data_IF_801395863944
#
_entry.id   IF_801395863944
#
_cell.length_a   1.000
_cell.length_b   1.000
_cell.length_c   1.000
_cell.angle_alpha   90.00
_cell.angle_beta   90.00
_cell.angle_gamma   90.00
#
_symmetry.space_group_name_H-M   'P 1'
#
loop_
_entity.id
_entity.type
_entity.pdbx_description
1 polymer ?
#
# COMPACT_ATOMS: atom_id res chain seq x y z
N UNK A 1 -33.81 -4.33 -6.51
CA UNK A 1 -33.89 -5.04 -5.64
C UNK A 1 -33.39 -4.30 -4.11
N UNK A 2 -34.72 -4.19 -3.02
CA UNK A 2 -34.34 -3.27 -2.05
C UNK A 2 -33.75 -4.53 -1.05
N UNK A 3 -32.33 -3.63 -1.08
CA UNK A 3 -31.60 -4.32 0.63
C UNK A 3 -32.34 -4.48 1.52
N UNK A 4 -32.65 -6.12 1.93
CA UNK A 4 -33.90 -6.27 2.89
C UNK A 4 -32.50 -6.50 4.47
N UNK A 5 -33.11 -5.36 5.14
CA UNK A 5 -32.59 -5.47 6.92
C UNK A 5 -31.23 -6.18 6.90
N UNK A 6 -30.06 -5.30 6.49
CA UNK A 6 -28.92 -6.46 7.21
C UNK A 6 -28.24 -6.30 8.69
N UNK A 7 -28.17 -7.15 8.86
CA UNK A 7 -27.44 -7.18 10.41
C UNK A 7 -26.34 -6.50 10.30
N UNK A 8 -26.17 -5.59 10.82
CA UNK A 8 -24.78 -4.57 11.45
C UNK A 8 -23.40 -5.79 11.22
N UNK A 9 -22.43 -5.09 10.45
CA UNK A 9 -21.15 -5.89 10.28
C UNK A 9 -20.44 -5.57 11.43
N UNK A 10 -19.29 -6.64 11.90
CA UNK A 10 -18.42 -6.53 12.62
C UNK A 10 -17.04 -6.81 11.37
N UNK A 11 -16.37 -5.45 11.35
CA UNK A 11 -15.39 -5.31 10.79
C UNK A 11 -14.00 -5.03 11.31
N UNK A 12 -12.76 -5.81 10.89
CA UNK A 12 -11.80 -6.27 11.16
C UNK A 12 -10.66 -5.62 10.43
N UNK A 13 -9.98 -4.71 11.08
CA UNK A 13 -8.74 -3.57 10.53
C UNK A 13 -7.39 -4.54 10.74
N UNK A 14 -6.40 -5.12 10.06
CA UNK A 14 -5.53 -5.08 10.72
C UNK A 14 -4.39 -4.45 10.15
N UNK A 15 -3.46 -4.03 10.61
CA UNK A 15 -2.30 -2.63 10.72
C UNK A 15 -3.51 -1.77 10.97
N UNK A 16 -4.26 -1.82 11.71
CA UNK A 16 -5.08 0.10 11.69
C UNK A 16 -4.45 0.81 12.32
N UNK A 17 -3.58 0.64 12.75
CA UNK A 17 -2.62 1.28 13.65
C UNK A 17 -1.82 2.27 12.58
N UNK A 18 -1.53 2.10 11.43
CA UNK A 18 -0.72 2.40 10.26
C UNK A 18 -1.23 3.40 9.69
N UNK A 19 -0.62 3.73 8.53
CA UNK A 19 -1.10 5.11 7.55
C UNK A 19 -2.12 4.61 7.04
N UNK A 20 -2.23 3.53 6.31
CA UNK A 20 -4.06 3.55 5.44
C UNK A 20 -4.73 2.92 6.16
N UNK A 21 -4.36 1.97 7.51
CA UNK A 21 -5.31 1.54 8.28
C UNK A 21 -6.22 2.49 9.09
N UNK A 22 -5.61 3.22 9.77
CA UNK A 22 -6.36 4.82 10.26
C UNK A 22 -7.47 5.46 9.23
N UNK A 23 -6.90 5.74 7.77
CA UNK A 23 -7.98 5.89 7.21
C UNK A 23 -9.13 5.05 6.62
N UNK A 24 -8.98 3.75 7.06
CA UNK A 24 -10.48 2.86 6.75
C UNK A 24 -11.09 3.06 8.07
N UNK A 25 -10.17 3.24 9.16
CA UNK A 25 -10.74 2.99 10.39
C UNK A 25 -12.00 4.61 10.29
N UNK A 26 -11.27 5.51 9.81
CA UNK A 26 -11.92 6.85 9.24
C UNK A 26 -13.25 6.73 8.97
N UNK A 27 -13.23 5.74 7.42
CA UNK A 27 -14.28 5.45 6.50
C UNK A 27 -15.27 4.74 7.47
N UNK A 28 -14.92 3.97 8.49
CA UNK A 28 -15.75 2.22 9.07
C UNK A 28 -16.68 3.03 9.87
N UNK A 29 -15.91 4.17 10.69
CA UNK A 29 -16.84 5.19 11.59
C UNK A 29 -18.12 6.11 11.35
N UNK A 30 -18.11 6.02 9.42
CA UNK A 30 -19.30 6.75 9.08
C UNK A 30 -19.98 5.58 8.30
N UNK A 31 -19.53 4.35 8.19
CA UNK A 31 -20.26 3.58 7.47
C UNK A 31 -21.66 2.69 8.35
N UNK A 32 -22.83 3.36 8.22
CA UNK A 32 -23.71 2.47 8.65
C UNK A 32 -24.35 1.25 8.48
N UNK A 33 -23.30 0.48 8.17
CA UNK A 33 -23.79 -0.74 7.26
C UNK A 33 -22.76 -1.53 8.72
N UNK A 34 -21.89 -0.92 9.42
CA UNK A 34 -20.64 -1.11 10.33
C UNK A 34 -21.34 -0.81 11.70
N UNK A 35 -21.62 -1.58 12.78
CA UNK A 35 -21.73 -1.81 14.41
C UNK A 35 -20.99 -1.60 14.88
N UNK A 36 -19.46 -2.50 14.58
CA UNK A 36 -18.37 -2.62 15.89
C UNK A 36 -16.99 -2.68 14.66
N UNK A 37 -16.13 -1.40 14.97
CA UNK A 37 -14.84 -1.50 14.43
C UNK A 37 -13.73 -2.30 15.29
N UNK A 38 -12.96 -3.40 14.67
CA UNK A 38 -11.47 -4.66 15.11
C UNK A 38 -10.73 -3.28 14.89
N UNK A 39 -9.56 -3.38 15.48
CA UNK A 39 -8.22 -2.99 15.01
C UNK A 39 -7.24 -3.87 15.62
N UNK A 40 -6.38 -4.70 14.93
CA UNK A 40 -5.21 -5.44 15.05
C UNK A 40 -4.17 -5.20 14.72
N UNK A 41 -3.26 -4.60 15.34
CA UNK A 41 -1.93 -4.55 15.55
C UNK A 41 -1.16 -4.95 16.36
N UNK A 42 0.15 -4.72 15.78
CA UNK A 42 1.86 -4.93 16.54
C UNK A 42 2.16 -3.74 17.02
N UNK A 43 1.60 -2.95 16.97
CA UNK A 43 1.96 -1.22 17.44
C UNK A 43 0.62 -0.98 18.09
N UNK A 44 0.54 -0.56 19.06
CA UNK A 44 -0.22 0.06 19.86
C UNK A 44 -0.55 1.48 19.05
N UNK A 45 -1.90 1.16 19.31
CA UNK A 45 -2.82 2.37 18.72
C UNK A 45 -2.67 3.91 19.08
N UNK A 46 -2.55 4.42 18.03
CA UNK A 46 -2.28 6.06 18.12
C UNK A 46 -3.54 6.85 17.74
N UNK A 47 -4.51 7.49 17.98
CA UNK A 47 -5.24 8.49 17.03
C UNK A 47 -4.51 9.75 15.85
N UNK A 48 -3.61 9.52 15.07
CA UNK A 48 -2.55 10.31 14.43
C UNK A 48 -3.74 11.06 13.21
N UNK A 49 -5.45 10.80 13.32
CA UNK A 49 -6.28 11.74 11.93
C UNK A 49 -6.76 12.28 13.19
N UNK A 50 -6.79 12.37 14.40
CA UNK A 50 -7.92 12.76 15.43
C UNK A 50 -9.51 12.81 15.33
N UNK A 51 -9.66 11.10 15.33
CA UNK A 51 -10.54 10.39 15.19
C UNK A 51 -11.50 10.79 15.87
N UNK A 52 -13.02 10.92 15.60
CA UNK A 52 -13.88 11.36 16.91
C UNK A 52 -13.85 10.12 17.92
N UNK A 53 -13.87 10.34 19.11
CA UNK A 53 -14.32 9.35 20.15
C UNK A 53 -15.98 9.23 20.74
N UNK A 54 -16.05 7.64 20.57
CA UNK A 54 -17.46 7.84 20.77
C UNK A 54 -18.51 7.09 19.28
N UNK A 55 -19.38 7.12 19.08
CA UNK A 55 -20.45 6.37 17.73
C UNK A 55 -20.23 5.05 18.00
N UNK A 56 -19.41 4.72 17.23
CA UNK A 56 -19.38 3.27 17.24
C UNK A 56 -18.36 2.53 18.10
N UNK A 57 -18.39 1.18 18.84
CA UNK A 57 -17.27 0.91 19.63
C UNK A 57 -16.06 0.51 18.25
N UNK A 58 -14.82 1.22 18.71
CA UNK A 58 -13.88 0.74 18.49
C UNK A 58 -12.93 -0.15 19.62
N UNK A 59 -12.24 -1.45 19.19
CA UNK A 59 -11.94 -2.35 19.96
C UNK A 59 -10.61 -2.76 19.56
N UNK A 60 -9.30 -2.14 20.24
CA UNK A 60 -8.40 -2.66 20.05
C UNK A 60 -7.82 -3.68 20.79
N UNK A 61 -6.95 -4.66 19.79
CA UNK A 61 -6.67 -5.89 20.05
C UNK A 61 -4.41 -6.13 19.89
N UNK A 62 -3.78 -5.82 20.40
CA UNK A 62 -2.76 -5.76 20.55
C UNK A 62 -2.01 -6.90 20.25
N UNK A 63 -1.83 -7.31 18.74
CA UNK A 63 -1.02 -8.85 18.52
C UNK A 63 -0.17 -8.75 17.39
N UNK A 64 0.59 -9.53 17.14
CA UNK A 64 1.63 -10.29 16.07
C UNK A 64 0.73 -11.02 15.12
N UNK A 65 0.33 -10.76 14.23
CA UNK A 65 -0.36 -11.64 13.48
C UNK A 65 0.59 -13.15 12.79
N UNK A 66 1.70 -12.80 13.29
CA UNK A 66 2.68 -14.21 13.34
C UNK A 66 2.14 -15.20 14.28
N UNK A 67 1.59 -14.78 15.44
CA UNK A 67 1.38 -15.34 16.26
C UNK A 67 -0.51 -15.18 16.66
N UNK A 68 -0.58 -16.84 15.79
CA UNK A 68 -1.73 -17.35 15.57
C UNK A 68 -2.98 -16.98 16.34
N UNK A 69 -2.67 -17.99 17.38
CA UNK A 69 -3.56 -17.99 19.13
C UNK A 69 -4.25 -16.75 19.67
N UNK A 70 -2.90 -15.76 18.92
CA UNK A 70 -3.27 -14.39 20.33
C UNK A 70 -4.43 -14.11 19.16
N UNK A 71 -3.71 -13.79 18.01
CA UNK A 71 -5.09 -13.28 17.00
C UNK A 71 -6.77 -13.69 17.13
N UNK A 72 -6.66 -15.13 17.59
CA UNK A 72 -7.99 -15.99 17.11
C UNK A 72 -9.28 -15.25 17.98
N UNK A 73 -9.45 -14.56 18.75
CA UNK A 73 -10.11 -14.06 19.60
C UNK A 73 -10.31 -12.60 18.75
N UNK A 74 -9.30 -11.78 18.12
CA UNK A 74 -9.99 -11.03 17.31
C UNK A 74 -11.26 -11.07 16.18
N UNK A 75 -11.08 -12.17 15.71
CA UNK A 75 -11.61 -12.45 14.54
C UNK A 75 -12.87 -13.42 14.91
N UNK A 76 -13.33 -13.89 16.06
CA UNK A 76 -14.87 -14.26 16.45
C UNK A 76 -15.75 -13.06 15.68
N UNK A 77 -16.86 -14.05 15.23
CA UNK A 77 -17.80 -12.68 14.68
C UNK A 77 -17.63 -12.14 13.48
N UNK A 78 -16.72 -11.80 13.14
CA UNK A 78 -15.92 -10.86 12.79
C UNK A 78 -16.96 -11.36 11.47
N UNK A 79 -17.57 -10.13 10.31
CA UNK A 79 -18.11 -10.52 9.35
C UNK A 79 -17.44 -9.68 7.95
N UNK A 80 -16.50 -8.95 8.07
CA UNK A 80 -15.53 -8.59 6.99
C UNK A 80 -14.09 -8.32 7.54
N UNK A 81 -12.77 -8.22 6.64
CA UNK A 81 -11.23 -8.23 7.67
C UNK A 81 -11.04 -6.85 6.78
N UNK A 82 -10.59 -6.32 6.47
CA UNK A 82 -9.62 -5.04 5.80
C UNK A 82 -8.20 -5.37 6.06
N UNK A 83 -7.41 -6.54 5.34
CA UNK A 83 -5.73 -6.37 5.89
C UNK A 83 -4.85 -5.76 5.30
N UNK A 84 -4.49 -4.97 5.63
CA UNK A 84 -3.24 -4.01 5.42
C UNK A 84 -1.84 -3.96 6.45
N UNK A 85 -2.08 -4.82 7.41
CA UNK A 85 -0.87 -5.29 7.85
C UNK A 85 0.12 -5.75 6.98
N UNK A 86 1.01 -5.35 6.70
CA UNK A 86 2.60 -5.42 6.24
C UNK A 86 3.84 -4.43 6.89
N UNK A 87 4.71 -5.65 6.64
CA UNK A 87 6.05 -4.65 7.11
C UNK A 87 6.50 -4.03 5.42
N UNK A 88 6.87 -2.93 5.43
CA UNK A 88 6.89 -2.52 4.23
C UNK A 88 8.74 -1.69 4.77
N UNK A 89 9.90 -2.33 3.70
CA UNK A 89 10.34 -2.36 3.65
C UNK A 89 11.47 -2.71 2.70
N UNK A 90 12.06 -1.47 1.93
CA UNK A 90 12.73 -1.73 0.85
C UNK A 90 14.56 -1.95 1.16
N UNK A 91 14.69 -1.86 2.03
CA UNK A 91 16.30 -1.70 3.26
C UNK A 91 17.37 -2.19 2.36
N UNK A 92 18.19 -1.83 1.85
CA UNK A 92 19.36 -2.60 1.70
C UNK A 92 20.88 -2.69 2.71
N UNK A 93 21.23 -4.04 2.92
CA UNK A 93 20.93 -5.27 2.48
C UNK A 93 19.24 -5.56 3.19
N UNK A 94 18.53 -6.13 2.40
CA UNK A 94 16.84 -6.53 2.75
C UNK A 94 17.16 -7.80 3.90
N UNK A 95 16.11 -7.34 4.44
CA UNK A 95 16.19 -8.89 6.26
C UNK A 95 14.58 -9.41 4.99
N UNK A 96 15.26 -10.12 4.28
CA UNK A 96 14.02 -11.20 3.71
C UNK A 96 12.93 -12.04 4.78
N UNK A 97 13.92 -12.06 5.96
CA UNK A 97 13.07 -13.20 6.63
C UNK A 97 12.00 -12.05 7.23
N UNK A 98 12.43 -11.47 7.89
CA UNK A 98 11.43 -10.57 8.42
C UNK A 98 9.63 -10.35 7.61
N UNK A 99 10.93 -9.73 5.99
CA UNK A 99 9.56 -9.77 5.09
C UNK A 99 8.80 -10.93 5.14
N UNK A 100 9.28 -12.00 5.00
CA UNK A 100 8.77 -13.12 5.08
C UNK A 100 7.63 -13.34 5.75
N UNK A 101 8.06 -13.00 6.95
CA UNK A 101 7.93 -13.80 8.64
C UNK A 101 6.07 -12.68 8.41
N UNK A 102 6.38 -11.27 8.29
CA UNK A 102 5.26 -10.39 8.31
C UNK A 102 4.35 -10.38 7.33
N UNK A 103 5.22 -10.84 6.06
CA UNK A 103 3.67 -10.13 4.71
C UNK A 103 3.35 -11.32 4.06
N UNK A 104 4.17 -12.67 4.37
CA UNK A 104 3.57 -13.92 4.11
C UNK A 104 2.80 -14.83 4.66
N UNK A 105 3.55 -15.04 5.94
CA UNK A 105 3.59 -15.97 6.95
C UNK A 105 2.59 -15.54 7.60
N UNK A 106 2.31 -14.31 8.23
CA UNK A 106 1.39 -13.57 9.27
C UNK A 106 -0.31 -13.76 7.86
N UNK A 107 0.07 -13.25 6.84
CA UNK A 107 -1.51 -13.56 6.18
C UNK A 107 -1.82 -14.74 5.90
N UNK A 108 -1.09 -15.67 5.56
CA UNK A 108 -1.18 -17.19 6.03
C UNK A 108 -1.92 -17.54 7.02
N UNK A 109 -1.52 -17.12 8.34
CA UNK A 109 -2.31 -17.48 9.49
C UNK A 109 -3.57 -17.06 9.62
N UNK A 110 -3.86 -15.36 8.85
CA UNK A 110 -4.78 -14.60 9.08
C UNK A 110 -5.79 -15.30 8.60
N UNK A 111 -5.61 -16.19 7.11
CA UNK A 111 -6.30 -16.49 5.88
C UNK A 111 -6.85 -18.03 7.07
N UNK A 112 -6.28 -18.86 7.44
CA UNK A 112 -6.10 -19.96 8.54
C UNK A 112 -7.37 -19.78 9.48
N UNK A 113 -7.14 -18.36 10.07
CA UNK A 113 -7.91 -18.02 11.02
C UNK A 113 -9.42 -17.64 10.42
N UNK A 114 -9.50 -16.99 9.25
CA UNK A 114 -10.86 -16.60 8.75
C UNK A 114 -11.76 -17.62 8.43
N UNK A 115 -11.26 -18.78 7.77
CA UNK A 115 -11.72 -20.46 8.15
C UNK A 115 -12.08 -20.85 9.16
N UNK A 116 -11.13 -20.58 10.17
CA UNK A 116 -11.57 -21.48 11.60
C UNK A 116 -12.82 -20.57 12.50
N UNK A 117 -12.37 -18.93 12.18
CA UNK A 117 -13.83 -18.58 12.60
C UNK A 117 -14.75 -18.20 11.91
N UNK A 118 -14.90 -18.93 11.19
CA UNK A 118 -16.11 -18.45 9.99
C UNK A 118 -16.40 -17.33 9.21
N UNK A 119 -15.20 -16.33 8.70
CA UNK A 119 -15.28 -15.16 8.30
C UNK A 119 -15.34 -15.00 7.02
N UNK A 120 -16.64 -14.68 6.43
CA UNK A 120 -16.79 -15.07 5.15
C UNK A 120 -15.86 -14.07 3.82
N UNK A 121 -15.25 -12.83 4.12
CA UNK A 121 -15.08 -11.62 3.33
C UNK A 121 -13.59 -11.13 3.88
N UNK A 122 -13.11 -11.00 2.92
CA UNK A 122 -11.04 -10.30 3.51
C UNK A 122 -11.20 -9.55 1.90
N UNK A 123 -10.35 -8.51 1.75
CA UNK A 123 -10.13 -7.15 1.39
C UNK A 123 -8.52 -7.06 1.63
N UNK A 124 -7.45 -8.07 0.65
CA UNK A 124 -6.42 -7.73 0.99
C UNK A 124 -5.72 -6.22 0.29
N UNK A 125 -4.77 -5.39 0.71
CA UNK A 125 -3.69 -4.60 0.65
C UNK A 125 -2.41 -5.30 -0.06
N UNK A 126 -2.91 -5.24 -1.43
CA UNK A 126 -1.34 -5.47 -1.93
C UNK A 126 -0.76 -3.78 -2.62
N UNK A 127 -0.06 -4.33 -3.40
CA UNK A 127 0.42 -2.73 -4.62
C UNK A 127 0.42 -3.19 -6.02
N UNK A 128 0.78 -2.35 -6.94
CA UNK A 128 1.24 -2.25 -7.99
C UNK A 128 2.09 -3.24 -8.43
N UNK A 129 3.39 -2.39 -7.39
CA UNK A 129 4.96 -2.69 -7.28
C UNK A 129 4.98 -4.50 -7.64
N UNK A 130 4.07 -5.48 -7.64
CA UNK A 130 4.04 -6.87 -7.36
C UNK A 130 4.29 -7.05 -9.21
N UNK A 131 3.66 -5.73 -10.56
CA UNK A 131 3.51 -6.26 -11.49
C UNK A 131 4.57 -5.00 -12.34
N UNK A 132 5.41 -4.72 -11.44
CA UNK A 132 6.63 -3.74 -12.24
C UNK A 132 8.00 -4.60 -12.17
N UNK A 133 8.35 -4.70 -13.65
CA UNK A 133 9.44 -5.45 -13.94
C UNK A 133 9.69 -4.49 -15.06
N UNK A 134 11.55 -4.84 -15.07
CA UNK A 134 11.85 -3.72 -16.34
C UNK A 134 10.97 -4.38 -18.17
N UNK A 135 10.65 -3.63 -18.78
CA UNK A 135 10.21 -3.17 -19.30
C UNK A 135 10.91 -3.99 -21.10
N UNK A 136 12.36 -4.15 -20.79
CA UNK A 136 12.94 -4.95 -21.22
C UNK A 136 14.11 -6.51 -20.68
N UNK A 137 14.25 -6.91 -21.31
CA UNK A 137 14.55 -8.21 -20.22
C UNK A 137 16.31 -7.48 -20.22
N UNK A 138 16.73 -7.42 -18.85
CA UNK A 138 18.21 -7.09 -18.57
C UNK A 138 17.69 -5.53 -18.97
N UNK A 139 17.26 -4.65 -19.21
CA UNK A 139 16.65 -3.42 -18.70
C UNK A 139 16.90 -2.70 -17.50
N UNK A 140 16.97 -1.61 -17.83
CA UNK A 140 16.96 -0.54 -16.03
C UNK A 140 15.44 -0.03 -15.42
N UNK A 141 14.76 -0.25 -16.42
CA UNK A 141 12.96 0.97 -16.43
C UNK A 141 12.19 -0.16 -16.57
N UNK A 142 10.86 0.40 -15.42
CA UNK A 142 9.57 -0.61 -16.24
C UNK A 142 8.74 0.56 -17.22
N UNK A 143 7.90 0.10 -17.82
CA UNK A 143 6.83 1.13 -18.81
C UNK A 143 5.66 -0.01 -18.38
N UNK A 144 4.64 0.45 -17.73
CA UNK A 144 3.68 0.51 -17.46
C UNK A 144 2.60 2.17 -17.79
N UNK A 145 1.95 1.52 -18.88
CA UNK A 145 1.10 2.95 -19.58
C UNK A 145 -0.25 2.51 -20.07
N UNK A 146 -0.91 2.54 -19.24
CA UNK A 146 -2.46 2.75 -18.74
C UNK A 146 -3.00 1.20 -18.90
N UNK A 147 -1.93 0.30 -18.49
CA UNK A 147 -2.24 -1.08 -18.45
C UNK A 147 -2.95 -1.79 -17.67
N UNK A 148 -4.25 -2.43 -17.55
CA UNK A 148 -5.18 -3.20 -16.73
C UNK A 148 -4.61 -4.54 -16.38
N UNK A 149 -5.08 -5.51 -15.54
CA UNK A 149 -4.55 -6.52 -14.57
C UNK A 149 -4.09 -7.53 -15.87
N UNK A 150 -4.90 -7.71 -16.63
CA UNK A 150 -4.02 -8.60 -17.86
C UNK A 150 -3.13 -8.52 -18.39
N UNK A 151 -3.12 -6.94 -18.99
CA UNK A 151 -2.15 -6.52 -19.64
C UNK A 151 -0.64 -6.18 -18.74
N UNK A 152 -0.79 -6.28 -17.72
CA UNK A 152 0.51 -5.77 -16.62
C UNK A 152 0.56 -7.13 -15.32
N UNK A 153 0.77 -8.19 -15.74
CA UNK A 153 0.37 -9.21 -14.93
C UNK A 153 1.66 -9.45 -14.06
N UNK A 154 1.60 -10.15 -12.71
CA UNK A 154 3.32 -10.42 -12.34
C UNK A 154 4.06 -11.16 -13.09
N UNK A 155 4.99 -11.30 -13.02
CA UNK A 155 6.43 -11.74 -13.51
C UNK A 155 6.05 -13.08 -12.97
N UNK A 156 6.46 -14.18 -13.89
CA UNK A 156 6.96 -15.69 -13.44
C UNK A 156 8.48 -15.85 -12.28
N UNK A 157 9.17 -14.91 -13.29
CA UNK A 157 10.17 -15.09 -11.90
C UNK A 157 10.41 -13.40 -11.28
N UNK A 158 10.37 -14.03 -10.20
CA UNK A 158 10.38 -13.23 -9.17
C UNK A 158 11.17 -12.14 -9.17
N UNK A 159 12.60 -12.50 -9.41
CA UNK A 159 14.17 -11.59 -9.29
C UNK A 159 13.83 -10.74 -10.60
N UNK A 160 12.29 -10.98 -11.64
CA UNK A 160 12.55 -9.32 -12.07
C UNK A 160 11.47 -8.17 -11.85
N UNK A 161 11.35 -8.29 -10.79
CA UNK A 161 10.41 -7.08 -10.08
C UNK A 161 11.58 -5.83 -9.50
N UNK A 162 11.99 -4.90 -10.25
CA UNK A 162 12.67 -3.67 -10.04
C UNK A 162 12.56 -3.32 -8.54
N UNK A 163 11.34 -3.53 -7.50
CA UNK A 163 11.45 -3.27 -5.81
C UNK A 163 11.88 -4.76 -4.84
N UNK A 164 12.25 -5.97 -5.81
CA UNK A 164 12.86 -6.63 -5.15
C UNK A 164 11.82 -7.45 -4.64
N UNK A 165 12.81 -7.65 -2.94
CA UNK A 165 12.06 -8.63 -2.11
C UNK A 165 10.93 -8.02 -1.24
N UNK A 166 10.93 -6.75 -1.52
CA UNK A 166 9.20 -6.40 -0.46
C UNK A 166 8.23 -7.11 -1.73
N UNK A 167 8.30 -6.30 -3.15
CA UNK A 167 7.43 -6.60 -3.70
C UNK A 167 7.14 -8.11 -3.85
N UNK A 168 8.40 -9.12 -3.97
CA UNK A 168 8.11 -10.66 -3.82
C UNK A 168 7.45 -10.72 -2.81
N UNK A 169 7.55 -9.95 -1.79
CA UNK A 169 6.94 -10.73 -0.32
C UNK A 169 5.39 -10.63 -0.40
N UNK A 170 4.99 -9.04 -1.00
CA UNK A 170 3.70 -9.11 -1.31
C UNK A 170 2.85 -9.61 -2.56
N UNK A 171 3.64 -9.80 -3.62
CA UNK A 171 2.88 -10.93 -4.49
C UNK A 171 2.72 -12.04 -4.12
N UNK A 172 3.75 -12.89 -3.31
CA UNK A 172 3.67 -14.20 -2.26
C UNK A 172 2.00 -14.30 -1.86
N UNK A 173 2.40 -13.03 -0.87
CA UNK A 173 1.12 -12.95 -0.43
C UNK A 173 -0.26 -12.59 -0.89
N UNK A 174 -0.05 -12.11 -1.94
CA UNK A 174 -1.32 -11.87 -2.90
C UNK A 174 -1.89 -13.48 -3.29
N UNK A 175 -0.63 -13.81 -3.62
CA UNK A 175 -1.25 -14.78 -4.72
C UNK A 175 -1.70 -16.16 -3.03
N UNK A 176 -1.41 -16.00 -2.05
CA UNK A 176 -1.89 -16.92 -1.14
C UNK A 176 -3.42 -16.95 -0.89
N UNK A 177 -3.89 -15.06 -1.04
CA UNK A 177 -4.99 -14.40 -0.72
C UNK A 177 -5.71 -15.11 -1.84
N UNK A 178 -5.74 -14.52 -3.21
CA UNK A 178 -6.07 -14.99 -4.45
C UNK A 178 -6.38 -16.62 -4.24
N UNK A 179 -6.23 -17.44 -4.12
CA UNK A 179 -5.87 -18.79 -4.35
C UNK A 179 -6.64 -19.24 -2.92
N UNK A 180 -6.89 -18.30 -2.24
CA UNK A 180 -8.22 -18.78 -0.85
C UNK A 180 -9.91 -18.55 -1.18
N UNK A 181 -9.92 -17.44 -2.36
CA UNK A 181 -11.32 -17.66 -2.48
C UNK A 181 -12.12 -18.88 -2.87
N UNK A 182 -13.11 -18.87 -2.42
CA UNK A 182 -13.95 -20.37 -2.46
C UNK A 182 -13.59 -21.21 -1.34
N UNK A 183 -12.97 -20.67 -0.85
CA UNK A 183 -12.61 -21.96 0.40
C UNK A 183 -13.94 -22.33 1.34
N UNK A 184 -14.22 -23.60 1.49
CA UNK A 184 -15.22 -23.60 2.53
C UNK A 184 -14.92 -23.08 3.90
N UNK A 185 -15.55 -22.48 4.72
CA UNK A 185 -15.85 -22.67 5.88
C UNK A 185 -15.94 -23.17 6.89
N UNK A 186 -15.73 -23.11 8.57
CA UNK A 186 -16.54 -24.07 9.13
C UNK A 186 -17.46 -24.13 9.42
N UNK A 187 -18.52 -22.89 9.45
CA UNK A 187 -19.82 -23.15 9.43
C UNK A 187 -20.62 -23.31 8.00
N UNK A 188 -19.88 -23.85 6.60
CA UNK A 188 -20.76 -24.00 5.85
C UNK A 188 -20.57 -23.26 4.93
N UNK A 189 -20.21 -22.11 5.72
CA UNK A 189 -20.48 -21.05 4.16
C UNK A 189 -18.68 -21.07 3.51
N UNK A 190 -18.43 -19.92 2.85
CA UNK A 190 -17.21 -19.37 1.79
C UNK A 190 -16.77 -18.32 2.07
N UNK A 191 -15.52 -18.56 2.25
CA UNK A 191 -14.93 -17.55 1.91
C UNK A 191 -14.23 -16.55 0.72
N UNK A 192 -14.71 -15.58 0.86
CA UNK A 192 -14.31 -14.79 0.04
C UNK A 192 -13.55 -13.48 -0.15
N UNK A 193 -12.37 -13.60 -1.17
CA UNK A 193 -10.94 -12.57 -1.04
C UNK A 193 -11.09 -11.41 -2.28
N UNK A 194 -10.80 -10.92 -2.57
CA UNK A 194 -10.23 -9.67 -3.51
C UNK A 194 -8.42 -8.84 -2.47
N UNK A 195 -8.09 -8.53 -3.76
CA UNK A 195 -6.83 -8.30 -3.51
C UNK A 195 -6.70 -6.77 -4.16
N UNK A 196 -6.63 -5.33 -3.65
CA UNK A 196 -6.20 -4.24 -4.31
C UNK A 196 -5.00 -3.66 -4.34
N UNK A 197 -4.29 -3.39 -5.37
CA UNK A 197 -3.04 -2.76 -5.78
C UNK A 197 -3.29 -1.43 -6.14
N UNK A 198 -3.08 -0.69 -5.00
CA UNK A 198 -2.66 0.46 -5.06
C UNK A 198 -1.23 1.06 -5.32
N UNK A 199 -1.07 1.89 -5.87
CA UNK A 199 0.38 2.46 -6.41
C UNK A 199 1.34 3.71 -4.54
N UNK A 200 2.06 3.92 -4.66
CA UNK A 200 2.57 4.86 -3.87
C UNK A 200 1.68 6.38 -3.15
N UNK A 201 1.06 5.79 -1.82
CA UNK A 201 0.19 6.44 -1.25
C UNK A 201 0.81 7.88 -0.76
N UNK A 202 0.08 9.12 -0.46
CA UNK A 202 0.84 9.79 -0.32
C UNK A 202 -0.63 10.47 0.80
N UNK A 203 0.18 11.09 1.97
CA UNK A 203 -1.44 11.83 2.36
C UNK A 203 -1.48 12.14 4.28
N UNK A 204 -1.84 12.40 4.94
CA UNK A 204 -1.66 12.77 6.63
C UNK A 204 -1.53 11.31 7.22
N UNK A 205 -0.61 10.84 8.08
CA UNK A 205 0.21 10.32 8.63
C UNK A 205 1.00 9.07 7.91
N UNK A 206 1.46 9.63 6.37
CA UNK A 206 2.72 9.29 5.76
C UNK A 206 3.90 9.44 6.78
N UNK A 207 4.38 8.62 7.09
CA UNK A 207 5.96 8.52 7.75
C UNK A 207 6.95 8.03 6.62
N UNK A 208 6.99 7.29 5.47
CA UNK A 208 7.19 6.81 4.83
C UNK A 208 8.09 7.35 3.55
N UNK A 209 7.72 6.90 2.06
CA UNK A 209 8.24 8.13 1.17
C UNK A 209 8.59 9.14 1.06
N UNK A 210 7.22 10.23 0.62
CA UNK A 210 7.04 11.57 0.73
C UNK A 210 8.08 11.64 1.91
N UNK A 211 7.29 11.62 3.31
CA UNK A 211 7.98 12.54 4.53
C UNK A 211 9.32 12.39 4.44
N UNK A 212 9.84 11.31 4.06
CA UNK A 212 11.42 11.02 4.02
C UNK A 212 12.22 11.70 2.95
N UNK A 213 11.34 11.80 2.13
CA UNK A 213 11.97 12.92 0.86
C UNK A 213 11.95 14.18 1.18
N UNK A 214 10.82 14.56 1.91
CA UNK A 214 10.90 15.80 2.53
C UNK A 214 12.53 16.62 3.43
N UNK A 215 12.19 14.70 4.36
CA UNK A 215 13.48 15.44 5.38
C UNK A 215 14.91 15.33 4.90
N UNK A 216 14.90 14.65 4.25
CA UNK A 216 16.36 14.52 2.68
C UNK A 216 16.41 16.17 2.29
N UNK A 217 15.55 16.71 2.06
CA UNK A 217 15.43 17.62 1.24
C UNK A 217 15.65 18.88 2.17
N UNK A 218 15.14 18.94 3.36
CA UNK A 218 15.24 19.66 4.95
C UNK A 218 17.04 19.69 4.76
N UNK A 219 17.59 18.61 5.12
CA UNK A 219 18.87 18.95 5.20
C UNK A 219 19.63 19.20 4.62
N UNK A 220 19.65 19.39 3.23
CA UNK A 220 19.88 20.01 1.56
C UNK A 220 20.01 21.31 1.66
N UNK A 221 19.12 21.76 2.71
CA UNK A 221 18.85 23.83 2.64
C UNK A 221 17.40 23.44 1.28
N UNK A 222 16.49 22.42 1.31
CA UNK A 222 15.31 22.47 0.58
C UNK A 222 15.64 22.28 -0.94
N UNK A 223 16.69 21.54 -1.18
CA UNK A 223 17.12 21.32 -2.37
C UNK A 223 17.07 19.87 -2.37
N UNK A 224 16.19 19.21 -3.82
CA UNK A 224 16.67 18.09 -4.55
C UNK A 224 17.53 17.63 -5.68
N UNK A 225 18.35 16.70 -5.45
CA UNK A 225 18.79 16.38 -6.97
C UNK A 225 18.05 15.14 -7.59
N UNK A 226 17.62 15.31 -8.98
CA UNK A 226 16.82 14.44 -9.56
C UNK A 226 18.49 13.39 -10.16
N UNK A 227 18.15 12.53 -9.12
CA UNK A 227 18.89 10.92 -9.56
C UNK A 227 19.01 10.31 -10.90
N UNK A 228 17.43 10.36 -11.36
CA UNK A 228 17.18 9.04 -12.72
C UNK A 228 16.84 9.91 -13.61
N UNK A 229 17.45 11.18 -14.47
CA UNK A 229 16.91 11.99 -15.11
C UNK A 229 15.48 12.65 -14.73
N UNK A 230 14.89 13.21 -16.14
CA UNK A 230 13.67 13.71 -15.93
C UNK A 230 12.59 13.03 -16.52
N UNK A 231 12.87 11.63 -17.02
CA UNK A 231 11.96 11.49 -18.03
C UNK A 231 10.91 9.93 -17.14
N UNK A 232 10.79 10.11 -16.01
CA UNK A 232 10.11 9.05 -15.37
C UNK A 232 9.08 9.59 -14.60
N UNK A 233 7.95 9.12 -14.48
CA UNK A 233 6.92 9.42 -13.90
C UNK A 233 5.99 8.07 -13.11
N UNK A 234 5.79 8.83 -12.25
CA UNK A 234 5.42 7.21 -11.20
C UNK A 234 3.69 8.03 -10.70
N UNK A 235 2.96 7.08 -10.60
CA UNK A 235 1.46 7.00 -10.27
C UNK A 235 1.92 6.88 -8.72
N UNK A 236 0.78 7.80 -8.14
CA UNK A 236 0.60 8.24 -6.84
C UNK A 236 -1.04 8.44 -6.58
N UNK A 237 -1.46 8.12 -5.16
CA UNK A 237 -2.68 8.10 -4.64
C UNK A 237 -2.94 8.58 -3.31
N UNK A 238 -3.82 9.50 -3.26
CA UNK A 238 -3.99 9.96 -1.91
C UNK A 238 -4.60 8.79 -0.82
N UNK A 239 -3.71 8.54 0.31
CA UNK A 239 -4.61 7.74 1.15
C UNK A 239 -5.87 7.77 1.56
N UNK A 240 -6.62 8.84 1.29
CA UNK A 240 -8.09 8.43 1.80
C UNK A 240 -8.89 8.09 0.98
N UNK A 241 -8.60 8.47 -0.58
CA UNK A 241 -9.05 7.77 -1.36
C UNK A 241 -8.95 6.27 -1.57
N UNK A 242 -7.43 5.89 -1.63
CA UNK A 242 -7.42 4.53 -1.44
C UNK A 242 -8.07 3.66 0.09
N UNK A 243 -8.24 4.34 0.94
CA UNK A 243 -9.46 3.67 2.05
C UNK A 243 -10.52 3.52 1.69
N UNK A 244 -11.10 4.50 1.01
CA UNK A 244 -12.35 4.47 0.56
C UNK A 244 -12.45 3.16 -0.64
N UNK A 245 -11.62 2.94 -1.39
CA UNK A 245 -11.68 1.98 -2.37
C UNK A 245 -11.67 0.29 -1.80
N UNK A 246 -11.26 0.06 -0.43
CA UNK A 246 -11.44 -0.65 0.64
C UNK A 246 -13.26 -0.81 1.06
N UNK A 247 -13.77 -0.07 1.64
CA UNK A 247 -15.19 0.06 1.64
C UNK A 247 -15.89 -0.01 0.55
N UNK A 248 -15.53 0.32 -0.75
CA UNK A 248 -16.18 0.05 -2.04
C UNK A 248 -16.12 -1.95 -2.12
N UNK A 249 -15.06 -2.42 -2.11
CA UNK A 249 -14.68 -3.42 -2.45
C UNK A 249 -15.11 -4.32 -0.90
N UNK A 250 -15.25 -3.81 -0.17
CA UNK A 250 -15.98 -4.59 1.33
C UNK A 250 -17.67 -4.68 0.68
N UNK A 251 -18.12 -3.58 0.75
CA UNK A 251 -19.46 -3.82 0.05
C UNK A 251 -19.72 -4.58 -1.34
N UNK A 252 -18.61 -4.54 -2.11
CA UNK A 252 -19.04 -5.05 -3.44
C UNK A 252 -18.68 -6.54 -3.34
N UNK A 253 -17.99 -7.33 -2.46
CA UNK A 253 -17.63 -8.85 -2.00
C UNK A 253 -18.99 -8.74 -1.17
N UNK A 254 -19.76 -8.01 -0.25
CA UNK A 254 -21.04 -8.51 0.01
C UNK A 254 -22.49 -8.37 -1.00
N UNK A 255 -22.36 -7.46 -2.25
CA UNK A 255 -23.78 -7.54 -2.64
C UNK A 255 -23.10 -8.85 -4.01
N UNK A 256 -21.91 -8.81 -4.45
CA UNK A 256 -21.73 -9.45 -5.45
C UNK A 256 -20.38 -10.32 -5.70
N UNK A 257 -20.40 -10.98 -4.65
CA UNK A 257 -19.14 -11.91 -4.51
C UNK A 257 -18.35 -12.88 -5.87
N UNK A 258 -19.18 -13.26 -6.18
CA UNK A 258 -18.63 -13.83 -8.09
C UNK A 258 -18.22 -13.28 -8.55
N UNK A 259 -18.74 -11.63 -8.73
CA UNK A 259 -18.49 -11.14 -9.64
C UNK A 259 -16.60 -10.20 -9.45
N UNK A 260 -16.35 -10.68 -8.28
CA UNK A 260 -15.09 -10.07 -7.72
C UNK A 260 -14.29 -11.10 -7.00
N UNK A 261 -14.53 -11.93 -6.55
CA UNK A 261 -13.79 -12.85 -5.61
C UNK A 261 -12.78 -13.44 -6.19
N UNK A 262 -11.55 -13.26 -5.76
CA UNK A 262 -10.13 -13.99 -6.21
C UNK A 262 -9.47 -12.97 -7.18
N UNK A 263 -9.60 -11.84 -6.96
CA UNK A 263 -9.66 -10.72 -8.34
C UNK A 263 -8.39 -9.88 -8.01
N UNK A 264 -7.46 -9.39 -8.06
CA UNK A 264 -6.13 -8.24 -8.09
C UNK A 264 -7.14 -7.46 -8.70
N UNK A 265 -7.29 -6.29 -7.89
CA UNK A 265 -7.72 -4.87 -8.48
C UNK A 265 -6.64 -3.63 -8.58
N UNK A 266 -5.69 -3.07 -9.64
CA UNK A 266 -5.80 -1.81 -9.59
C UNK A 266 -6.23 -0.62 -9.04
N UNK A 267 -6.03 -0.11 -7.62
CA UNK A 267 -6.70 0.98 -7.51
C UNK A 267 -6.37 2.74 -7.49
N UNK A 268 -6.19 3.61 -8.08
CA UNK A 268 -5.58 4.73 -8.74
C UNK A 268 -6.78 5.84 -8.85
N UNK A 269 -6.78 6.95 -8.44
CA UNK A 269 -7.06 7.90 -8.33
C UNK A 269 -6.49 9.51 -8.71
N UNK A 270 -7.13 10.34 -9.06
CA UNK A 270 -7.31 11.66 -10.14
C UNK A 270 -5.95 12.43 -10.04
N UNK A 271 -4.64 11.92 -8.95
CA UNK A 271 -3.90 12.24 -8.75
C UNK A 271 -2.83 12.38 -9.39
N UNK A 272 -2.48 13.83 -10.22
CA UNK A 272 -1.70 13.85 -11.52
C UNK A 272 0.12 13.18 -11.38
N UNK A 273 -0.21 12.47 -13.09
CA UNK A 273 1.17 11.45 -12.85
C UNK A 273 2.03 11.91 -13.16
N UNK A 274 3.08 12.15 -12.35
CA UNK A 274 4.36 13.10 -12.69
C UNK A 274 5.95 12.20 -12.01
N UNK A 275 6.89 13.11 -11.78
CA UNK A 275 7.93 12.37 -11.77
C UNK A 275 7.46 12.13 -9.69
N UNK A 276 7.98 11.58 -8.69
CA UNK A 276 8.23 11.53 -7.52
C UNK A 276 8.89 12.97 -7.04
N UNK A 277 10.05 13.33 -7.60
CA UNK A 277 10.51 14.71 -6.68
C UNK A 277 9.62 16.15 -7.11
N UNK A 278 9.14 15.97 -8.51
CA UNK A 278 8.62 17.03 -8.89
C UNK A 278 7.48 16.97 -7.68
N UNK A 279 6.57 16.28 -7.66
CA UNK A 279 5.36 16.05 -6.57
C UNK A 279 5.70 16.91 -5.43
N UNK A 280 6.79 16.34 -4.75
CA UNK A 280 7.61 16.80 -3.56
C UNK A 280 7.44 18.56 -3.86
N UNK A 281 8.33 18.63 -4.97
CA UNK A 281 8.40 20.16 -4.99
C UNK A 281 6.61 20.63 -5.19
N UNK A 282 5.58 20.03 -5.67
CA UNK A 282 4.61 20.95 -6.30
C UNK A 282 4.06 20.70 -4.53
N UNK A 283 4.14 19.71 -4.03
CA UNK A 283 3.52 19.52 -2.34
C UNK A 283 3.79 21.10 -1.87
N UNK A 284 4.89 21.29 -1.13
CA UNK A 284 5.75 22.33 -0.74
C UNK A 284 5.69 23.62 -1.52
N UNK A 285 4.62 24.09 -2.58
CA UNK A 285 5.01 24.85 -3.31
C UNK A 285 4.29 26.34 -2.73
N UNK A 286 3.21 26.02 -1.86
CA UNK A 286 3.06 27.19 -1.03
C UNK A 286 3.64 27.39 0.59
N UNK A 287 4.17 26.42 0.94
CA UNK A 287 4.85 26.52 2.42
C UNK A 287 5.99 27.31 2.35
N UNK A 288 6.36 28.36 3.32
CA UNK A 288 7.43 29.03 3.69
C UNK A 288 8.98 28.40 3.42
N UNK A 289 8.88 26.76 3.49
CA UNK A 289 10.07 25.87 3.20
C UNK A 289 10.05 25.24 1.74
N UNK A 290 9.52 25.62 0.37
CA UNK A 290 9.40 25.30 -0.80
C UNK A 290 10.42 24.48 -1.18
N UNK A 291 10.42 23.40 -1.91
CA UNK A 291 11.47 22.18 -2.17
C UNK A 291 11.90 22.57 -3.34
N UNK A 292 12.93 23.16 -4.04
CA UNK A 292 13.35 23.16 -5.02
C UNK A 292 14.41 21.71 -5.53
N UNK A 293 14.10 21.41 -6.82
CA UNK A 293 14.48 20.71 -7.75
C UNK A 293 15.85 21.22 -8.22
N UNK A 294 17.07 20.79 -7.99
CA UNK A 294 18.57 21.23 -8.51
C UNK A 294 18.82 20.54 -9.98
N UNK A 295 20.07 19.99 -10.34
CA UNK A 295 20.36 19.84 -11.32
C UNK A 295 19.83 18.21 -11.58
N UNK A 296 20.20 17.56 -12.99
CA UNK A 296 19.46 16.59 -12.83
C UNK A 296 20.61 15.25 -14.04
N UNK A 297 20.69 14.03 -12.96
CA UNK A 297 21.71 13.52 -13.20
C UNK A 297 21.58 12.20 -14.55
N UNK A 298 22.00 12.00 -15.41
CA UNK A 298 21.57 10.60 -16.54
C UNK A 298 21.57 9.50 -15.93
N UNK A 299 20.21 9.32 -16.14
CA UNK A 299 19.51 7.60 -15.88
C UNK A 299 20.61 6.73 -15.64
N UNK A 300 21.67 6.43 -17.03
CA UNK A 300 22.94 5.60 -17.33
C UNK A 300 24.15 6.07 -15.99
N UNK A 301 24.50 7.05 -15.96
CA UNK A 301 25.37 7.30 -15.00
C UNK A 301 24.75 7.11 -13.26
N UNK A 302 23.59 7.46 -13.10
CA UNK A 302 22.87 6.95 -12.29
C UNK A 302 22.91 5.45 -11.38
N UNK A 303 22.52 4.74 -12.59
CA UNK A 303 22.92 3.25 -12.43
C UNK A 303 23.52 2.96 -12.40
N UNK A 304 25.00 3.38 -12.56
CA UNK A 304 26.47 2.61 -12.68
C UNK A 304 26.70 3.07 -11.16
N UNK A 305 26.21 4.27 -10.83
CA UNK A 305 26.98 4.97 -9.26
C UNK A 305 25.95 4.26 -8.14
N UNK A 306 24.84 3.72 -8.84
CA UNK A 306 24.34 3.09 -8.02
C UNK A 306 24.30 1.40 -7.49
N UNK A 307 24.79 1.05 -9.00
CA UNK A 307 25.89 -0.58 -8.95
C UNK A 307 26.77 -0.72 -8.09
N UNK A 308 28.00 0.47 -7.97
CA UNK A 308 29.08 0.53 -7.61
C UNK A 308 28.76 1.05 -6.22
N UNK A 309 28.13 1.79 -5.65
CA UNK A 309 27.37 1.82 -4.31
C UNK A 309 26.80 0.46 -3.64
N UNK A 310 26.20 -0.57 -4.15
CA UNK A 310 25.77 -1.88 -4.09
C UNK A 310 26.91 -2.72 -3.97
N UNK A 311 27.91 -2.42 -4.64
CA UNK A 311 29.01 -3.50 -4.32
C UNK A 311 29.77 -3.01 -3.38
N UNK A 312 30.08 -1.82 -3.36
CA UNK A 312 31.04 -0.97 -2.37
C UNK A 312 30.19 -1.80 -0.72
N UNK A 313 29.09 -1.59 -0.73
CA UNK A 313 28.24 -1.76 0.60
C UNK A 313 28.59 -3.42 0.75
N UNK A 314 28.21 -4.14 -0.54
CA UNK A 314 28.48 -5.67 -0.17
C UNK A 314 29.75 -6.06 0.57
N UNK A 315 30.88 -5.75 -0.23
CA UNK A 315 32.38 -5.92 -0.24
C UNK A 315 33.18 -5.19 0.67
N UNK A 316 32.50 -3.96 0.73
CA UNK A 316 33.92 -3.25 1.81
C UNK A 316 33.34 -3.43 3.41
N UNK A 317 34.23 -3.70 4.07
CA UNK A 317 33.84 -3.45 5.55
C UNK A 317 33.21 -1.92 6.17
N UNK A 318 34.04 -1.41 5.50
CA UNK A 318 33.84 -0.02 6.17
C UNK A 318 32.34 0.76 5.43
N UNK A 319 31.88 0.29 4.49
CA UNK A 319 30.88 0.46 3.98
C UNK A 319 29.63 -0.15 4.14
N UNK A 320 29.39 -0.98 5.28
CA UNK A 320 28.55 -2.09 6.07
C UNK A 320 27.12 -1.02 6.79
N UNK A 321 26.71 -0.25 6.14
CA UNK A 321 25.98 0.75 6.01
C UNK A 321 24.76 -0.16 5.64
N UNK A 322 23.22 0.36 6.47
CA UNK A 322 21.98 -0.08 6.12
C UNK A 322 21.31 0.96 4.99
N UNK A 323 21.01 1.13 4.44
CA UNK A 323 20.62 1.42 3.50
C UNK A 323 19.02 1.95 3.09
N UNK A 324 17.92 2.76 3.48
CA UNK A 324 16.14 2.66 3.54
C UNK A 324 15.99 2.52 1.98
N UNK A 325 16.88 1.97 0.73
CA UNK A 325 16.33 1.96 -0.30
C UNK A 325 17.72 1.23 -1.20
N UNK A 326 17.08 -0.20 -1.90
CA UNK A 326 18.27 -0.09 -2.84
C UNK A 326 18.93 0.70 -3.33
N UNK A 327 19.66 1.06 -3.92
CA UNK A 327 20.35 2.10 -5.10
C UNK A 327 19.96 2.06 -6.52
N UNK A 328 20.11 1.05 -6.42
CA UNK A 328 19.77 -0.01 -8.21
C UNK A 328 18.24 0.12 -8.09
N UNK A 329 17.52 -0.19 -7.36
CA UNK A 329 15.63 -0.33 -7.30
C UNK A 329 15.26 1.24 -7.07
N UNK A 330 16.03 2.18 -6.25
CA UNK A 330 15.59 3.90 -6.32
C UNK A 330 15.93 3.99 -7.65
N UNK A 331 17.02 4.17 -8.50
CA UNK A 331 16.74 4.64 -10.04
C UNK A 331 16.06 4.16 -10.83
N UNK A 332 15.92 3.05 -10.74
CA UNK A 332 15.04 2.20 -11.67
C UNK A 332 13.35 2.93 -11.44
N UNK A 333 12.72 2.61 -10.33
CA UNK A 333 11.81 2.85 -9.92
C UNK A 333 11.35 4.99 -10.40
N UNK A 334 12.41 5.57 -10.33
CA UNK A 334 12.50 6.79 -10.47
C UNK A 334 12.80 7.04 -11.79
N UNK A 335 13.48 6.45 -12.70
CA UNK A 335 13.30 6.55 -14.58
C UNK A 335 12.38 6.01 -14.86
N UNK A 336 11.24 4.99 -14.11
CA UNK A 336 9.84 4.03 -14.49
C UNK A 336 9.01 5.12 -15.42
N UNK A 337 8.08 4.72 -16.26
CA UNK A 337 6.96 5.33 -16.47
C UNK A 337 5.50 4.48 -16.11
N UNK A 338 5.12 4.83 -14.96
CA UNK A 338 4.31 4.23 -14.38
C UNK A 338 2.45 4.51 -14.05
N UNK A 339 1.61 4.05 -15.05
CA UNK A 339 -0.07 3.87 -15.05
C UNK A 339 -0.36 3.33 -14.85
N UNK A 340 -1.49 2.83 -14.08
CA UNK A 340 -2.48 1.70 -14.40
C UNK A 340 -3.89 2.28 -14.88
N UNK A 341 -4.43 1.41 -15.20
CA UNK A 341 -6.09 1.41 -15.82
C UNK A 341 -7.02 1.16 -14.73
N UNK A 342 -7.72 1.93 -13.67
CA UNK A 342 -8.84 1.77 -13.08
C UNK A 342 -10.21 1.15 -13.44
N UNK A 343 -10.35 0.75 -14.42
CA UNK A 343 -11.56 0.53 -14.75
C UNK A 343 -12.21 -0.81 -14.55
N UNK A 344 -11.07 -1.74 -13.92
CA UNK A 344 -11.72 -2.82 -13.08
C UNK A 344 -12.25 -2.22 -11.85
N UNK A 345 -11.51 -1.62 -11.10
CA UNK A 345 -12.37 -0.73 -10.07
C UNK A 345 -13.45 -0.05 -9.97
N UNK A 346 -13.72 0.74 -11.38
CA UNK A 346 -14.83 1.46 -11.31
C UNK A 346 -16.20 0.49 -11.54
N UNK A 347 -15.81 -0.64 -12.33
CA UNK A 347 -16.75 -1.96 -12.73
C UNK A 347 -16.64 -2.62 -11.64
N UNK A 348 -16.37 -3.34 -11.26
CA UNK A 348 -16.46 -4.53 -10.07
C UNK A 348 -17.00 -3.87 -8.94
N UNK A 349 -16.14 -3.00 -8.26
CA UNK A 349 -16.23 -2.29 -6.89
C UNK A 349 -16.99 -1.14 -6.94
N UNK A 350 -17.01 -0.60 -8.02
CA UNK A 350 -18.31 0.74 -8.23
C UNK A 350 -17.05 1.95 -7.58
N UNK A 351 -15.87 1.60 -7.26
CA UNK A 351 -14.67 2.88 -6.90
C UNK A 351 -14.83 3.79 -8.08
N UNK A 352 -15.06 5.59 -7.54
CA UNK A 352 -15.24 6.29 -7.38
C UNK A 352 -13.81 7.39 -6.97
N UNK A 353 -13.14 7.92 -6.71
CA UNK A 353 -12.38 8.86 -5.97
C UNK A 353 -13.25 9.78 -5.20
N UNK A 354 -13.66 9.99 -4.05
CA UNK A 354 -14.32 10.43 -3.51
C UNK A 354 -13.75 12.17 -2.82
N UNK A 355 -12.18 11.96 -2.93
CA UNK A 355 -11.58 13.15 -2.61
C UNK A 355 -11.46 13.70 -3.79
N UNK A 356 -11.02 14.82 -4.44
CA UNK A 356 -10.74 15.71 -5.32
C UNK A 356 -9.11 15.89 -5.38
N UNK A 357 -8.65 15.64 -6.43
CA UNK A 357 -6.70 15.92 -6.76
C UNK A 357 -6.40 17.22 -5.51
N UNK A 358 -7.20 18.43 -5.62
CA UNK A 358 -7.11 19.84 -5.05
C UNK A 358 -6.79 19.71 -3.86
N UNK A 359 -8.20 19.19 -2.91
CA UNK A 359 -8.59 18.61 -2.00
C UNK A 359 -7.43 17.45 -1.00
N UNK A 360 -7.30 16.67 -1.93
CA UNK A 360 -6.13 16.11 -1.19
C UNK A 360 -4.62 16.28 -1.76
N UNK A 361 -4.47 17.04 -2.06
CA UNK A 361 -3.11 18.03 -2.22
C UNK A 361 -2.89 19.44 -1.01
N UNK A 362 -4.22 19.80 -0.66
CA UNK A 362 -4.60 21.01 0.09
C UNK A 362 -4.27 20.22 1.63
N UNK A 363 -4.63 19.05 1.96
CA UNK A 363 -4.65 18.02 3.13
C UNK A 363 -3.39 17.75 3.29
N UNK A 364 -2.68 17.39 2.52
CA UNK A 364 -1.17 16.79 2.33
C UNK A 364 -0.60 17.61 2.58
N UNK A 365 -0.63 18.96 1.58
CA UNK A 365 0.53 20.16 2.27
C UNK A 365 0.27 21.13 3.75
N UNK A 366 -0.67 20.64 3.96
CA UNK A 366 -0.73 20.92 5.49
C UNK A 366 0.38 20.38 6.55
N UNK A 367 -0.09 18.84 6.09
CA UNK A 367 0.24 17.83 7.15
C UNK A 367 2.00 17.52 6.95
N UNK A 368 2.54 17.85 5.80
CA UNK A 368 3.92 17.32 4.97
C UNK A 368 4.15 18.70 5.78
N UNK A 369 3.57 20.29 5.92
CA UNK A 369 4.54 21.24 6.38
C UNK A 369 5.44 21.17 7.88
N UNK A 370 4.17 19.92 8.74
CA UNK A 370 5.46 19.52 9.81
C UNK A 370 6.59 19.14 9.95
N UNK A 371 6.92 18.36 8.56
CA UNK A 371 8.12 18.09 8.16
C UNK A 371 9.54 19.23 8.68
N UNK A 372 9.30 20.44 8.51
CA UNK A 372 10.16 21.44 8.22
C UNK A 372 10.00 22.17 9.67
N UNK A 373 8.93 22.47 10.54
CA UNK A 373 8.71 22.83 11.89
C UNK A 373 9.75 21.58 12.74
#
# INVERSE_FOLDING_TARGET
>A
MAWNGSRSEVALVTGGSGFLGQHMVKHLLKDETVREIRILDKVRWNNILDLPEGGKPVVYLEADLYDKEKCRGALRGVDVVLHCAALVSYDFPPDVEALHRNNVAATKNLLELCVEESVPRLVHCSTTEVTLQSYVRGGIVAMVVYSQESRAPPPDDENRLILREYATSKLRAERIVLAADGTPLKNGGTLRTVSLRPPLLYGEGDLGCVWQILKVAKKQGNSLVRVAGVGGKQEMAYVGNMAWAFICAKNALARCPDGIGGLPVFVTDDTTVENLLRFCERLTRNSNHHVTLSWSIPIVVSYICAVVAELAIAYLPFFRKKLPISPRSLIAYLGSMILHNRSRAAIHIGYTPIFTRDEALRVSSAYYSKVFN
#
